data_IF_830542836892
#
_entry.id   IF_830542836892
#
_cell.length_a   1.000
_cell.length_b   1.000
_cell.length_c   1.000
_cell.angle_alpha   90.00
_cell.angle_beta   90.00
_cell.angle_gamma   90.00
#
_symmetry.space_group_name_H-M   'P 1'
#
loop_
_entity.id
_entity.type
_entity.pdbx_description
1 polymer ?
#
# COMPACT_ATOMS: atom_id res chain seq x y z
N UNK A 1 -16.39 -24.38 -6.13
CA UNK A 1 -14.97 -23.64 -5.89
C UNK A 1 -14.28 -24.81 -5.25
N UNK A 2 -13.04 -24.79 -5.38
CA UNK A 2 -12.11 -25.96 -4.44
C UNK A 2 -11.52 -25.26 -3.35
N UNK A 3 -10.87 -25.57 -2.35
CA UNK A 3 -9.71 -25.24 -1.26
C UNK A 3 -8.97 -24.58 -1.78
N UNK A 4 -8.06 -25.40 -3.08
CA UNK A 4 -7.05 -24.48 -3.64
C UNK A 4 -6.93 -22.97 -4.54
N UNK A 5 -8.38 -22.99 -4.90
CA UNK A 5 -9.06 -21.61 -5.67
C UNK A 5 -8.77 -20.84 -4.44
N UNK A 6 -9.44 -20.92 -3.61
CA UNK A 6 -9.61 -20.05 -2.28
C UNK A 6 -8.48 -19.52 -1.71
N UNK A 7 -7.38 -20.77 -1.90
CA UNK A 7 -6.14 -20.26 -1.39
C UNK A 7 -5.19 -19.27 -2.41
N UNK A 8 -5.33 -19.43 -3.55
CA UNK A 8 -4.95 -18.81 -4.49
C UNK A 8 -5.41 -17.14 -4.56
N UNK A 9 -6.85 -17.34 -4.74
CA UNK A 9 -7.40 -16.29 -4.63
C UNK A 9 -6.60 -15.02 -3.11
N UNK A 10 -6.70 -16.00 -2.38
CA UNK A 10 -6.31 -15.17 -1.09
C UNK A 10 -4.73 -14.49 -1.23
N UNK A 11 -3.58 -15.51 -1.69
CA UNK A 11 -2.48 -15.25 -2.11
C UNK A 11 -2.43 -14.10 -2.90
N UNK A 12 -3.16 -14.22 -4.26
CA UNK A 12 -3.34 -13.05 -5.23
C UNK A 12 -3.67 -11.73 -4.16
N UNK A 13 -4.39 -11.41 -3.52
CA UNK A 13 -4.96 -10.59 -2.80
C UNK A 13 -3.89 -10.27 -1.90
N UNK A 14 -3.14 -10.68 -1.18
CA UNK A 14 -2.49 -9.98 -0.28
C UNK A 14 -1.59 -9.64 -1.41
N UNK A 15 -0.74 -10.12 -2.38
CA UNK A 15 0.39 -9.76 -3.27
C UNK A 15 0.42 -8.02 -3.97
N UNK A 16 -1.38 -8.53 -4.31
CA UNK A 16 -2.00 -7.12 -4.48
C UNK A 16 -1.78 -6.01 -3.76
N UNK A 17 -2.25 -5.80 -1.99
CA UNK A 17 -2.22 -5.15 -0.48
C UNK A 17 -0.69 -4.79 -0.69
N UNK A 18 0.45 -6.07 -0.45
CA UNK A 18 1.56 -6.01 -0.90
C UNK A 18 1.92 -4.87 -1.76
N UNK A 19 1.60 -4.60 -2.61
CA UNK A 19 2.08 -3.63 -3.71
C UNK A 19 1.40 -2.58 -3.77
N UNK A 20 0.22 -2.36 -3.52
CA UNK A 20 0.13 -1.06 -2.86
C UNK A 20 0.23 -0.66 -2.13
N UNK A 21 0.86 -1.25 -0.79
CA UNK A 21 1.86 -0.84 0.32
C UNK A 21 2.62 -0.26 0.52
N UNK A 22 3.66 -0.95 -0.46
CA UNK A 22 5.06 -0.82 -1.19
C UNK A 22 5.59 0.81 -0.55
N UNK A 23 5.42 1.36 -1.93
CA UNK A 23 5.70 2.87 -2.10
C UNK A 23 5.13 3.73 -1.18
N UNK A 24 4.10 3.65 -0.08
CA UNK A 24 3.79 4.59 0.01
C UNK A 24 4.71 4.21 1.57
N UNK A 25 4.75 2.70 2.21
CA UNK A 25 5.62 2.31 3.53
C UNK A 25 7.32 3.32 3.46
N UNK A 26 7.57 2.80 2.38
CA UNK A 26 8.68 3.20 2.03
C UNK A 26 9.25 4.97 2.25
N UNK A 27 8.04 5.70 1.67
CA UNK A 27 8.43 7.32 2.05
C UNK A 27 7.77 7.41 3.06
N UNK A 28 6.91 6.73 3.88
CA UNK A 28 7.06 7.15 5.47
C UNK A 28 7.90 6.64 6.18
N UNK A 29 8.67 5.65 5.98
CA UNK A 29 9.91 4.90 6.65
C UNK A 29 10.81 6.15 6.83
N UNK A 30 11.46 6.42 5.21
CA UNK A 30 12.16 7.01 4.91
C UNK A 30 12.31 8.48 5.48
N UNK A 31 10.92 9.12 5.49
CA UNK A 31 10.56 10.18 6.19
C UNK A 31 11.22 10.09 7.63
N UNK A 32 10.40 9.09 8.06
CA UNK A 32 10.26 8.96 9.78
C UNK A 32 11.63 8.63 10.07
N UNK A 33 12.59 8.11 9.34
CA UNK A 33 13.84 7.97 10.14
C UNK A 33 14.34 9.31 9.81
N UNK A 34 14.48 9.87 8.72
CA UNK A 34 14.99 10.86 8.64
C UNK A 34 14.63 12.32 9.39
N UNK A 35 13.71 12.68 9.64
CA UNK A 35 13.08 13.21 10.67
C UNK A 35 13.58 13.03 12.08
N UNK A 36 13.52 11.70 12.52
CA UNK A 36 13.67 11.01 13.57
C UNK A 36 15.14 11.12 14.08
N UNK A 37 16.02 10.80 13.27
CA UNK A 37 17.55 11.44 13.35
C UNK A 37 17.85 13.01 13.55
N UNK A 38 17.02 13.72 12.82
CA UNK A 38 17.19 15.28 12.99
C UNK A 38 16.39 15.72 14.56
N UNK A 39 15.43 15.26 15.13
CA UNK A 39 14.98 15.05 16.89
C UNK A 39 15.91 14.50 17.73
N UNK A 40 16.49 13.29 16.84
CA UNK A 40 17.56 12.82 18.19
C UNK A 40 18.80 14.39 18.10
N UNK A 41 18.97 14.79 17.61
CA UNK A 41 20.03 15.59 17.48
C UNK A 41 20.10 16.82 17.81
N UNK A 42 18.92 17.25 17.37
CA UNK A 42 18.45 18.74 17.80
C UNK A 42 18.20 18.45 19.40
N UNK A 43 17.40 17.10 20.03
CA UNK A 43 17.00 17.46 21.19
C UNK A 43 15.69 17.62 21.26
N UNK A 44 14.73 18.37 20.20
CA UNK A 44 13.51 18.76 19.97
C UNK A 44 12.80 17.64 19.59
N UNK A 45 11.84 16.99 20.32
CA UNK A 45 10.84 16.14 20.07
C UNK A 45 9.48 16.65 20.28
N UNK A 46 9.50 17.32 19.88
CA UNK A 46 8.16 18.01 19.18
C UNK A 46 6.91 17.54 18.70
N UNK A 47 5.89 16.59 18.71
CA UNK A 47 5.31 15.83 17.54
C UNK A 47 4.66 16.38 16.41
N UNK A 48 4.41 17.55 16.70
CA UNK A 48 4.44 18.66 14.79
C UNK A 48 5.25 18.43 13.85
N UNK A 49 6.41 18.61 14.68
CA UNK A 49 7.52 18.33 13.84
C UNK A 49 7.69 16.93 12.94
N UNK A 50 7.29 15.78 13.17
CA UNK A 50 7.31 14.58 13.01
C UNK A 50 6.19 14.51 11.86
N UNK A 51 4.83 15.32 12.16
CA UNK A 51 3.86 15.35 11.30
C UNK A 51 3.83 15.27 10.15
N UNK A 52 3.79 16.39 10.48
CA UNK A 52 3.77 17.44 8.72
C UNK A 52 4.84 16.78 7.47
N UNK A 53 6.15 16.65 8.21
CA UNK A 53 6.75 16.27 6.50
C UNK A 53 6.30 14.83 6.44
N UNK A 54 5.79 14.00 7.16
CA UNK A 54 4.97 12.44 7.28
C UNK A 54 3.99 12.72 6.24
N UNK A 55 3.17 13.80 6.30
CA UNK A 55 1.74 13.71 5.81
C UNK A 55 2.20 14.29 4.10
N UNK A 56 3.10 15.52 3.94
CA UNK A 56 3.34 16.04 2.40
C UNK A 56 4.48 14.98 1.66
N UNK A 57 4.80 13.83 2.48
CA UNK A 57 5.69 12.47 1.66
C UNK A 57 4.71 11.64 1.52
N UNK A 58 3.44 11.74 1.97
CA UNK A 58 2.96 10.43 1.77
C UNK A 58 1.62 10.89 1.04
N UNK A 59 1.07 12.16 0.62
CA UNK A 59 0.28 12.67 0.03
C UNK A 59 1.09 12.60 -1.52
N UNK A 60 2.17 13.65 -1.32
CA UNK A 60 3.13 12.89 -2.65
C UNK A 60 3.08 11.57 -3.28
N UNK A 61 3.57 10.69 -2.77
CA UNK A 61 3.54 9.54 -3.28
C UNK A 61 2.48 8.80 -3.25
N UNK A 62 1.08 8.98 -2.96
CA UNK A 62 -0.40 8.55 -3.36
C UNK A 62 -0.56 9.66 -5.06
N UNK A 63 -0.17 10.76 -4.80
CA UNK A 63 -0.55 11.79 -6.17
C UNK A 63 0.30 10.46 -7.40
N UNK A 64 1.53 10.39 -7.20
CA UNK A 64 2.36 9.65 -8.31
C UNK A 64 2.44 8.49 -8.02
N UNK A 65 1.86 7.44 -6.99
CA UNK A 65 1.72 6.55 -7.30
C UNK A 65 0.01 5.78 -7.76
N UNK A 66 -0.64 6.98 -7.30
CA UNK A 66 -2.21 6.81 -7.16
C UNK A 66 -2.81 6.25 -8.50
N UNK A 67 -2.77 6.58 -9.64
CA UNK A 67 -2.78 6.25 -10.72
C UNK A 67 -2.53 4.44 -11.43
N UNK A 68 -1.30 4.12 -11.12
CA UNK A 68 -0.82 2.81 -11.11
C UNK A 68 -1.87 1.95 -10.12
N UNK A 69 -1.78 2.58 -8.79
CA UNK A 69 -2.05 1.85 -7.43
C UNK A 69 -3.95 1.65 -7.92
N UNK A 70 -4.52 2.60 -8.42
CA UNK A 70 -6.05 2.14 -9.13
C UNK A 70 -6.27 1.35 -10.01
N UNK A 71 -5.39 1.35 -10.98
CA UNK A 71 -5.14 0.34 -12.16
C UNK A 71 -4.64 -1.09 -11.77
N UNK A 72 -3.95 -1.35 -10.69
CA UNK A 72 -3.77 -2.35 -9.91
C UNK A 72 -4.45 -3.06 -9.42
N UNK A 73 -5.48 -2.38 -8.74
CA UNK A 73 -7.05 -2.99 -7.82
C UNK A 73 -7.87 -3.16 -8.83
N UNK A 74 -8.25 -2.14 -9.82
CA UNK A 74 -9.26 -2.71 -11.03
C UNK A 74 -9.10 -3.69 -11.74
N UNK A 75 -7.88 -3.89 -12.33
CA UNK A 75 -7.07 -5.24 -12.68
C UNK A 75 -7.73 -6.37 -11.90
N UNK A 76 -7.75 -6.24 -10.46
CA UNK A 76 -7.10 -7.41 -9.83
C UNK A 76 -8.95 -7.72 -9.20
N UNK A 77 -9.63 -6.75 -9.49
CA UNK A 77 -10.99 -6.68 -9.11
C UNK A 77 -11.81 -7.28 -10.22
N UNK A 78 -11.20 -7.04 -11.34
CA UNK A 78 -11.60 -7.68 -12.81
C UNK A 78 -11.60 -9.07 -13.17
N UNK A 79 -10.41 -9.42 -12.73
CA UNK A 79 -9.92 -10.45 -12.73
C UNK A 79 -10.94 -11.67 -11.36
N UNK A 80 -11.19 -11.24 -10.74
CA UNK A 80 -11.80 -11.73 -9.48
C UNK A 80 -13.06 -11.78 -10.09
N UNK A 81 -14.15 -11.18 -10.99
CA UNK A 81 -15.49 -10.97 -11.40
C UNK A 81 -15.39 -11.59 -12.55
N UNK A 82 -14.34 -11.83 -13.35
CA UNK A 82 -14.04 -12.40 -14.66
C UNK A 82 -13.89 -14.09 -14.42
N UNK A 83 -13.60 -14.24 -13.00
CA UNK A 83 -13.61 -15.55 -12.11
C UNK A 83 -14.63 -16.27 -11.58
N UNK A 84 -15.84 -15.59 -11.30
CA UNK A 84 -16.93 -15.56 -10.81
C UNK A 84 -17.91 -16.76 -11.67
N UNK A 85 -17.91 -16.94 -12.82
CA UNK A 85 -18.35 -18.06 -13.50
C UNK A 85 -18.04 -19.09 -13.62
N UNK A 86 -16.90 -19.57 -13.44
CA UNK A 86 -15.81 -20.25 -13.24
C UNK A 86 -15.93 -21.26 -11.62
N UNK A 87 -16.07 -20.13 -10.28
CA UNK A 87 -16.64 -20.68 -8.93
C UNK A 87 -17.87 -20.95 -9.27
N UNK A 88 -18.80 -20.45 -9.80
CA UNK A 88 -20.04 -21.48 -9.98
C UNK A 88 -20.59 -22.37 -10.99
N UNK A 89 -19.77 -22.51 -11.99
CA UNK A 89 -20.12 -24.06 -12.71
C UNK A 89 -18.61 -25.27 -12.45
N UNK A 90 -18.24 -25.05 -10.88
CA UNK A 90 -17.20 -26.21 -10.73
C UNK A 90 -17.70 -26.43 -9.13
#
# INVERSE_FOLDING_TARGET
MTTQQVIDIGTQAMIVCAKLAGPFLAVVLAVGVAIGLLQSVTQLQEQTLTFVPKLIGSAIIIAVSGNWMLATLVSFSRELMAGVPNFLNG
#
